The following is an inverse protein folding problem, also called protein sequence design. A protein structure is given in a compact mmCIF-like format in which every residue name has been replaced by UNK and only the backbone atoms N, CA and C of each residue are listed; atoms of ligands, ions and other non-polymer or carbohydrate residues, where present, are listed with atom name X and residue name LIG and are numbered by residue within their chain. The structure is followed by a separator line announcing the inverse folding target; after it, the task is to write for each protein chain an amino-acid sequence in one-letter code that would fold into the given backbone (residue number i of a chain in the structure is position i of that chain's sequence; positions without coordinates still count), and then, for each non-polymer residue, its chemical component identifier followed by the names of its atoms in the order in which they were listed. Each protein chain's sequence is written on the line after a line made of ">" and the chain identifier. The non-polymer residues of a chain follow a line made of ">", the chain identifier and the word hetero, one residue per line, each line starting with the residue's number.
data_IF_961837393155
#
_entry.id   IF_961837393155
#
_cell.length_a   1.000
_cell.length_b   1.000
_cell.length_c   1.000
_cell.angle_alpha   90.00
_cell.angle_beta   90.00
_cell.angle_gamma   90.00
#
_symmetry.space_group_name_H-M   'P 1'
#
loop_
_entity.id
_entity.type
_entity.pdbx_description
1 polymer ?
#
# COMPACT_ATOMS: atom_id res chain seq x y z
N UNK A 1 17.21 6.83 22.39
CA UNK A 1 16.86 7.35 21.08
C UNK A 1 15.23 8.17 21.53
N UNK A 2 15.71 9.31 20.33
CA UNK A 2 14.53 10.44 20.28
C UNK A 2 13.29 10.03 19.51
N UNK A 3 12.13 10.77 19.29
CA UNK A 3 11.58 10.22 18.21
C UNK A 3 12.42 10.10 16.42
N UNK A 4 12.77 11.55 16.34
CA UNK A 4 13.21 11.89 15.27
C UNK A 4 14.57 10.82 14.96
N UNK A 5 15.34 10.15 15.71
CA UNK A 5 15.91 9.08 15.64
C UNK A 5 15.73 7.98 15.17
N UNK A 6 14.29 7.82 15.68
CA UNK A 6 13.81 6.10 15.89
C UNK A 6 13.04 6.35 14.20
N UNK A 7 12.55 7.43 14.01
CA UNK A 7 11.71 7.52 12.82
C UNK A 7 13.34 7.51 11.48
N UNK A 8 13.75 7.82 11.44
CA UNK A 8 14.97 7.45 10.82
C UNK A 8 15.71 6.72 10.64
N UNK A 9 15.77 5.95 11.94
CA UNK A 9 16.48 4.00 11.71
C UNK A 9 15.03 2.96 11.44
N UNK A 10 14.27 3.91 11.54
CA UNK A 10 13.07 3.11 11.01
C UNK A 10 12.59 3.07 9.28
N UNK A 11 13.18 3.83 8.84
CA UNK A 11 13.05 4.77 7.53
C UNK A 11 13.97 3.58 6.57
N UNK A 12 15.37 3.90 7.29
CA UNK A 12 16.22 2.75 6.55
C UNK A 12 16.34 1.56 7.15
N UNK A 13 16.08 0.74 7.77
CA UNK A 13 15.84 -0.21 8.00
C UNK A 13 15.05 -1.07 7.38
N UNK A 14 13.70 -0.64 6.89
CA UNK A 14 12.95 -0.74 6.54
C UNK A 14 12.57 -0.23 5.15
N UNK A 15 13.78 0.50 4.32
CA UNK A 15 13.54 1.26 3.46
C UNK A 15 12.55 2.10 2.93
N UNK A 16 11.60 2.41 4.05
CA UNK A 16 9.96 2.88 3.95
C UNK A 16 9.23 2.05 3.37
N UNK A 17 9.20 1.20 3.72
CA UNK A 17 8.34 -0.37 3.58
C UNK A 17 8.27 -0.53 1.89
N UNK A 18 9.32 -0.06 1.24
CA UNK A 18 9.49 -0.38 -0.34
C UNK A 18 9.04 -1.65 -0.68
N UNK A 19 9.17 -2.66 0.12
CA UNK A 19 8.90 -4.41 -0.82
C UNK A 19 7.75 -4.45 -0.24
N UNK A 20 6.78 -3.78 0.43
CA UNK A 20 5.00 -3.69 0.54
C UNK A 20 4.24 -3.14 -0.42
N UNK A 21 5.07 -2.05 -0.97
CA UNK A 21 4.30 -0.87 -1.84
C UNK A 21 5.08 -1.44 -3.32
N UNK A 22 6.23 -2.70 -3.58
CA UNK A 22 5.75 -3.60 -4.90
C UNK A 22 4.51 -4.46 -4.63
N UNK A 23 4.55 -5.60 -3.27
CA UNK A 23 3.74 -6.28 -3.08
C UNK A 23 2.15 -5.68 -3.75
N UNK A 24 1.93 -4.56 -2.83
CA UNK A 24 0.76 -3.87 -2.98
C UNK A 24 0.35 -3.47 -5.03
N UNK A 25 1.39 -2.95 -5.21
CA UNK A 25 1.74 -2.32 -7.40
C UNK A 25 1.05 -3.74 -8.05
N UNK A 26 1.90 -5.14 -7.43
CA UNK A 26 1.70 -6.18 -7.84
C UNK A 26 0.50 -6.73 -7.97
N UNK A 27 -0.61 -6.54 -6.64
CA UNK A 27 -1.67 -6.63 -6.16
C UNK A 27 -2.87 -6.27 -7.41
N UNK A 28 -2.49 -4.49 -7.30
CA UNK A 28 -3.17 -3.68 -8.32
C UNK A 28 -3.33 -3.92 -10.25
N UNK A 29 -1.96 -4.39 -10.31
CA UNK A 29 -1.71 -4.68 -11.72
C UNK A 29 -2.07 -6.17 -11.74
N UNK A 30 -2.26 -7.03 -11.17
CA UNK A 30 -3.24 -8.23 -11.38
C UNK A 30 -4.60 -7.82 -11.43
N UNK A 31 -5.13 -6.90 -10.43
CA UNK A 31 -7.13 -6.84 -10.60
C UNK A 31 -7.31 -6.26 -11.35
N UNK A 32 -6.39 -4.74 -12.49
CA UNK A 32 -6.39 -4.36 -13.28
C UNK A 32 -6.58 -5.77 -14.28
N UNK A 33 -6.10 -6.40 -14.83
CA UNK A 33 -5.72 -7.28 -15.80
C UNK A 33 -6.91 -8.46 -15.26
N UNK A 34 -6.83 -8.91 -14.40
CA UNK A 34 -8.35 -9.47 -14.40
C UNK A 34 -9.63 -8.94 -14.22
N UNK A 35 -9.79 -7.91 -13.98
CA UNK A 35 -10.83 -7.12 -14.20
C UNK A 35 -10.97 -6.80 -15.81
N UNK A 36 -10.20 -6.89 -16.40
CA UNK A 36 -10.90 -6.79 -18.13
C UNK A 36 -10.64 -8.42 -18.81
N UNK A 37 -10.31 -9.42 -17.89
CA UNK A 37 -10.34 -10.84 -18.47
C UNK A 37 -11.56 -11.42 -18.25
N UNK A 38 -11.35 -11.73 -16.82
CA UNK A 38 -12.64 -12.31 -16.22
C UNK A 38 -14.07 -11.54 -15.92
N UNK A 39 -14.98 -12.28 -15.55
CA UNK A 39 -15.73 -12.04 -14.84
C UNK A 39 -15.88 -11.24 -13.60
N UNK A 40 -17.09 -10.09 -13.35
CA UNK A 40 -16.80 -9.48 -11.96
C UNK A 40 -17.07 -11.01 -10.74
N UNK A 41 -18.05 -11.75 -10.79
CA UNK A 41 -17.66 -13.31 -9.60
C UNK A 41 -16.32 -13.72 -9.95
N UNK A 42 -15.42 -13.87 -10.62
CA UNK A 42 -14.86 -14.17 -10.69
C UNK A 42 -13.58 -13.33 -10.13
N UNK A 43 -13.47 -12.19 -10.53
CA UNK A 43 -12.35 -11.13 -10.18
C UNK A 43 -12.82 -10.99 -8.75
N UNK A 44 -13.71 -10.61 -8.05
CA UNK A 44 -14.04 -10.51 -6.64
C UNK A 44 -12.81 -11.35 -5.93
N UNK A 45 -12.71 -12.66 -6.41
CA UNK A 45 -11.96 -13.43 -5.71
C UNK A 45 -10.40 -13.06 -5.67
N UNK A 46 -10.00 -12.60 -6.84
CA UNK A 46 -8.25 -11.87 -6.69
C UNK A 46 -8.39 -10.84 -5.66
N UNK A 47 -9.59 -9.98 -5.32
CA UNK A 47 -9.35 -8.95 -3.87
C UNK A 47 -9.45 -9.60 -3.09
N UNK A 48 -10.03 -10.33 -2.56
CA UNK A 48 -10.19 -11.03 -1.46
C UNK A 48 -9.14 -11.90 -0.91
N UNK A 49 -8.44 -12.69 -1.65
CA UNK A 49 -6.88 -13.43 -1.67
C UNK A 49 -6.35 -12.26 -1.89
N UNK A 50 -6.23 -11.91 -2.89
CA UNK A 50 -5.30 -10.74 -2.84
C UNK A 50 -4.93 -10.20 -2.02
N UNK A 51 -5.99 -9.34 -1.66
CA UNK A 51 -5.02 -8.33 -0.54
C UNK A 51 -4.77 -8.96 0.80
N UNK A 52 -5.55 -10.22 0.98
CA UNK A 52 -4.39 -11.03 2.46
C UNK A 52 -2.65 -11.17 2.00
N UNK A 53 -2.58 -11.72 0.47
CA UNK A 53 -1.08 -12.01 -0.13
C UNK A 53 -0.15 -10.88 0.26
N UNK A 54 -0.87 -9.73 0.04
CA UNK A 54 -0.24 -8.43 -0.13
C UNK A 54 1.36 -8.02 0.86
N UNK A 55 0.52 -8.32 2.19
CA UNK A 55 1.77 -8.52 3.30
C UNK A 55 2.75 -9.91 3.39
N UNK A 56 2.09 -11.08 3.00
CA UNK A 56 3.09 -12.21 2.80
C UNK A 56 4.33 -12.18 1.54
N UNK A 57 3.78 -11.54 0.79
CA UNK A 57 4.50 -11.24 -0.48
C UNK A 57 5.90 -9.95 0.08
N UNK A 58 5.09 -9.08 0.47
CA UNK A 58 6.10 -7.97 0.65
C UNK A 58 7.50 -8.48 1.74
N UNK A 59 6.85 -9.16 2.73
CA UNK A 59 8.14 -9.89 3.31
C UNK A 59 9.13 -11.31 2.40
N UNK A 60 8.23 -11.37 1.85
CA UNK A 60 8.93 -12.67 0.56
C UNK A 60 10.06 -11.54 -0.09
N UNK A 61 9.84 -10.13 -0.99
CA UNK A 61 10.46 -9.44 -1.42
C UNK A 61 11.81 -8.82 -0.12
N UNK A 62 10.91 -8.51 0.59
CA UNK A 62 11.78 -7.67 1.67
C UNK A 62 13.01 -8.99 2.11
N UNK A 63 12.90 -10.38 1.99
CA UNK A 63 13.87 -11.14 2.32
C UNK A 63 14.93 -11.28 1.30
N UNK A 64 14.10 -11.44 0.10
CA UNK A 64 15.22 -11.50 -1.33
C UNK A 64 16.00 -9.80 -1.46
N UNK A 65 15.50 -9.05 -0.96
CA UNK A 65 16.16 -7.93 -1.10
C UNK A 65 17.03 -7.44 0.28
N UNK A 66 16.96 -8.74 1.35
CA UNK A 66 17.91 -8.35 2.61
C UNK A 66 17.27 -6.97 3.61
N UNK A 67 16.25 -6.41 3.22
CA UNK A 67 15.58 -5.16 3.95
C UNK A 67 14.73 -5.99 5.62
N UNK A 68 15.58 -5.50 6.61
CA UNK A 68 14.67 -5.70 8.12
C UNK A 68 13.15 -4.61 8.30
N UNK A 69 12.34 -5.80 7.94
CA UNK A 69 10.72 -5.01 7.75
C UNK A 69 10.67 -4.79 9.02
N UNK A 70 11.36 -5.78 10.47
CA UNK A 70 10.86 -5.38 11.73
C UNK A 70 11.44 -4.54 12.45
N UNK A 71 12.55 -3.52 11.86
CA UNK A 71 13.39 -3.13 12.36
C UNK A 71 13.49 -2.81 13.77
N UNK A 72 14.09 -4.42 13.94
CA UNK A 72 14.25 -4.89 15.13
C UNK A 72 15.24 -3.96 16.10
N UNK A 73 14.55 -3.33 17.89
CA UNK A 73 15.08 -3.01 18.76
C UNK A 73 14.68 -0.88 17.87
N UNK A 74 14.43 -0.91 17.14
CA UNK A 74 13.30 0.52 17.20
C UNK A 74 11.66 0.35 17.85
N UNK A 75 11.64 1.64 18.49
CA UNK A 75 10.53 1.46 19.53
C UNK A 75 9.30 1.86 18.60
N UNK A 76 9.38 2.58 17.33
CA UNK A 76 8.48 2.75 16.33
C UNK A 76 8.00 1.55 15.53
N UNK A 77 8.69 0.35 15.04
CA UNK A 77 8.88 -0.78 14.35
C UNK A 77 7.02 -1.26 15.13
N UNK A 78 6.93 -1.70 16.10
CA UNK A 78 5.23 -1.83 16.99
C UNK A 78 4.39 -1.22 16.57
N UNK A 79 4.85 0.60 16.48
CA UNK A 79 3.43 0.89 16.09
C UNK A 79 3.38 0.90 14.70
N UNK A 80 4.29 1.11 13.87
CA UNK A 80 3.97 0.76 12.44
C UNK A 80 3.27 -0.78 12.00
N UNK A 81 3.98 -1.81 12.68
CA UNK A 81 3.42 -3.23 12.46
C UNK A 81 1.62 -3.20 13.03
N UNK A 82 1.63 -2.48 13.96
CA UNK A 82 -0.10 -2.38 14.36
C UNK A 82 -1.02 -1.45 13.15
N UNK A 83 0.15 -0.60 12.84
CA UNK A 83 -0.94 0.68 11.98
C UNK A 83 -1.53 -0.50 10.45
N UNK A 84 -0.32 -1.21 9.49
CA UNK A 84 -0.18 -2.20 9.07
C UNK A 84 -1.20 -3.32 9.46
N UNK A 85 -1.32 -3.87 10.88
CA UNK A 85 -2.50 -4.73 11.38
C UNK A 85 -3.72 -4.03 11.10
N UNK A 86 -4.05 -2.97 11.20
CA UNK A 86 -5.56 -2.15 11.07
C UNK A 86 -6.76 -2.71 9.68
N UNK A 87 -5.81 -3.73 8.36
CA UNK A 87 -6.26 -3.82 7.31
C UNK A 87 -6.86 -5.14 7.77
N UNK A 88 -6.74 -6.17 8.87
CA UNK A 88 -7.30 -7.34 9.37
C UNK A 88 -8.20 -6.65 10.12
N UNK A 89 -8.61 -5.85 10.51
CA UNK A 89 -10.01 -4.99 11.06
C UNK A 89 -10.78 -4.27 10.03
N UNK A 90 -10.52 -4.40 8.89
CA UNK A 90 -11.09 -3.94 7.59
C UNK A 90 -11.80 -5.04 7.40
N UNK A 91 -11.41 -6.30 7.30
CA UNK A 91 -12.24 -7.65 6.88
C UNK A 91 -13.73 -7.31 6.83
N UNK A 92 -14.49 -7.25 8.44
CA UNK A 92 -15.88 -7.17 8.14
C UNK A 92 -16.53 -6.46 6.68
N UNK A 93 -15.70 -5.05 7.01
CA UNK A 93 -16.31 -3.99 5.91
C UNK A 93 -16.44 -4.44 4.36
N UNK A 94 -15.20 -5.45 4.21
CA UNK A 94 -14.49 -5.98 2.65
C UNK A 94 -15.65 -7.29 2.71
N UNK A 95 -16.46 -7.67 3.37
CA UNK A 95 -17.04 -8.90 3.32
C UNK A 95 -18.62 -8.52 3.39
N UNK A 96 -18.82 -7.50 4.09
CA UNK A 96 -20.13 -6.75 3.55
C UNK A 96 -20.14 -6.29 2.61
N UNK A 97 -19.09 -5.75 2.04
CA UNK A 97 -19.13 -4.76 0.52
C UNK A 97 -19.62 -6.43 -0.32
N UNK A 98 -18.49 -7.42 -0.31
CA UNK A 98 -18.87 -8.86 -1.24
C UNK A 98 -20.52 -9.01 -0.62
N UNK A 99 -20.68 -9.36 0.02
CA UNK A 99 -22.35 -10.38 0.04
C UNK A 99 -23.71 -9.30 -0.14
N UNK A 100 -23.15 -7.82 0.21
CA UNK A 100 -24.40 -6.68 0.26
C UNK A 100 -24.40 -5.77 -1.93
N UNK A 101 -23.13 -6.00 -1.87
CA UNK A 101 -22.28 -4.83 -2.80
C UNK A 101 -21.41 -4.81 -3.60
N UNK A 102 -21.43 -6.11 -4.05
CA UNK A 102 -20.05 -6.46 -4.74
C UNK A 102 -19.41 -5.93 -5.72
N UNK A 103 -20.11 -5.23 -6.67
CA UNK A 103 -19.92 -4.47 -7.71
C UNK A 103 -19.09 -3.13 -6.89
N UNK A 104 -19.54 -2.68 -5.59
CA UNK A 104 -18.26 -1.69 -5.14
C UNK A 104 -16.81 -2.74 -4.22
N UNK A 105 -17.01 -3.64 -4.35
CA UNK A 105 -15.90 -4.13 -3.53
C UNK A 105 -14.07 -3.60 -4.45
N UNK A 106 -14.31 -2.79 -5.55
CA UNK A 106 -12.72 -2.59 -5.68
C UNK A 106 -12.71 -1.20 -5.23
N UNK A 107 -13.89 -0.35 -5.24
CA UNK A 107 -13.54 1.30 -4.29
C UNK A 107 -13.71 0.96 -2.83
N UNK A 108 -14.24 -0.33 -1.87
CA UNK A 108 -14.20 -0.19 -0.32
C UNK A 108 -12.93 -0.44 -0.22
N UNK A 109 -11.92 -1.49 -1.30
CA UNK A 109 -10.91 -2.29 -1.16
C UNK A 109 -10.09 -0.83 -0.93
N UNK A 110 -9.56 0.00 -2.08
CA UNK A 110 -9.15 0.86 -2.56
C UNK A 110 -9.30 2.11 -1.77
N UNK A 111 -10.25 2.21 -1.05
CA UNK A 111 -10.74 3.72 0.02
C UNK A 111 -9.56 2.73 1.47
N UNK A 112 -10.00 1.77 2.00
CA UNK A 112 -9.69 1.12 3.02
C UNK A 112 -8.22 1.29 2.72
N UNK A 113 -7.41 0.85 1.72
CA UNK A 113 -5.94 0.95 1.85
C UNK A 113 -5.37 2.31 1.45
N UNK A 114 -6.21 3.01 0.75
CA UNK A 114 -5.84 4.48 0.55
C UNK A 114 -5.26 4.85 1.88
N UNK A 115 -6.37 5.22 2.47
CA UNK A 115 -6.07 6.10 4.35
C UNK A 115 -5.25 5.27 5.27
N UNK A 116 -5.24 4.17 4.92
CA UNK A 116 -4.33 3.15 5.94
C UNK A 116 -2.91 3.61 5.55
N UNK A 117 -2.54 4.41 4.88
CA UNK A 117 -1.27 4.55 3.90
C UNK A 117 -0.97 5.89 5.03
N UNK A 118 -1.80 6.63 5.20
CA UNK A 118 -1.89 8.38 6.20
C UNK A 118 -0.90 8.17 6.98
N UNK A 119 -1.18 7.56 8.00
CA UNK A 119 0.22 7.53 9.06
C UNK A 119 1.49 7.28 9.55
N UNK A 120 1.68 6.84 7.74
CA UNK A 120 2.98 6.17 7.07
C UNK A 120 4.18 7.57 6.97
N UNK A 121 2.95 8.79 6.73
CA UNK A 121 3.86 9.84 6.17
C UNK A 121 4.56 10.97 7.23
N UNK A 122 3.88 10.24 8.74
CA UNK A 122 4.31 10.93 9.93
C UNK A 122 5.56 9.98 10.35
N UNK A 123 5.68 8.36 10.21
CA UNK A 123 6.23 7.56 10.34
C UNK A 123 7.78 7.91 10.08
N UNK A 124 7.54 7.69 8.74
CA UNK A 124 8.96 6.95 7.07
C UNK A 124 8.83 9.12 6.79
N UNK A 125 8.12 10.26 7.76
CA UNK A 125 8.75 11.67 7.27
C UNK A 125 9.06 11.67 5.67
N UNK A 126 7.48 10.81 5.03
CA UNK A 126 7.68 10.92 3.40
C UNK A 126 6.60 11.05 2.95
N UNK A 127 7.18 11.80 2.30
CA UNK A 127 5.78 12.84 1.20
C UNK A 127 4.88 12.19 0.02
N UNK A 128 5.98 10.90 -0.36
CA UNK A 128 5.26 10.00 -1.24
C UNK A 128 4.39 8.77 -0.70
N UNK A 129 4.08 8.81 0.53
CA UNK A 129 2.97 7.65 1.51
C UNK A 129 1.90 9.26 1.81
N UNK A 130 2.30 10.65 1.66
CA UNK A 130 1.10 11.62 1.17
C UNK A 130 0.67 11.23 -0.07
N UNK A 131 0.90 11.37 -0.85
CA UNK A 131 0.81 10.90 -2.23
C UNK A 131 0.10 9.78 -2.68
N UNK A 132 0.38 8.87 -2.04
CA UNK A 132 -0.04 7.19 -2.02
C UNK A 132 -1.62 7.18 -1.76
N UNK A 133 -1.56 7.81 0.02
CA UNK A 133 -2.44 7.69 0.75
C UNK A 133 -3.75 8.77 0.19
N UNK A 134 -3.57 9.96 -0.15
CA UNK A 134 -4.73 10.91 -0.88
C UNK A 134 -4.65 10.57 -2.09
N UNK A 135 -3.17 10.69 -3.23
CA UNK A 135 -4.09 9.86 -4.59
C UNK A 135 -4.54 9.10 -4.55
N UNK A 136 -4.52 7.73 -3.65
CA UNK A 136 -5.55 6.49 -4.05
C UNK A 136 -7.00 7.06 -4.00
N UNK A 137 -7.34 7.71 -2.86
CA UNK A 137 -8.59 7.98 -2.22
C UNK A 137 -9.23 8.68 -3.22
N UNK A 138 -8.29 9.64 -3.36
CA UNK A 138 -8.87 10.77 -4.63
C UNK A 138 -9.48 10.28 -6.33
N UNK A 139 -8.53 9.61 -6.83
CA UNK A 139 -8.91 8.74 -7.36
C UNK A 139 -9.55 7.58 -7.29
N UNK A 140 -9.59 6.96 -6.48
CA UNK A 140 -10.64 5.63 -5.96
C UNK A 140 -12.63 6.83 -6.43
N UNK A 141 -12.39 7.99 -5.66
CA UNK A 141 -13.79 8.48 -5.54
C UNK A 141 -13.77 8.70 -6.64
N UNK A 142 -13.41 9.61 -7.64
CA UNK A 142 -13.39 10.30 -9.31
C UNK A 142 -13.82 8.84 -9.88
N UNK A 143 -12.87 8.10 -9.94
CA UNK A 143 -13.53 6.41 -10.88
C UNK A 143 -14.83 6.15 -10.61
N UNK A 144 -15.31 6.40 -9.20
CA UNK A 144 -16.75 5.32 -8.33
C UNK A 144 -17.57 6.10 -9.35
N UNK A 145 -17.37 7.40 -9.24
CA UNK A 145 -18.48 8.34 -8.90
C UNK A 145 -18.43 8.41 -10.33
N UNK A 146 -17.93 8.21 -11.26
CA UNK A 146 -17.99 8.75 -13.24
C UNK A 146 -18.19 7.76 -13.51
N UNK A 147 -17.60 6.11 -12.88
CA UNK A 147 -17.13 4.68 -13.48
C UNK A 147 -18.07 3.85 -12.50
N UNK A 148 -18.78 4.21 -12.00
CA UNK A 148 -19.61 2.47 -11.11
C UNK A 148 -19.96 1.58 -11.91
N UNK A 149 -20.10 1.39 -12.73
CA UNK A 149 -20.62 0.22 -13.87
C UNK A 149 -19.18 -0.57 -14.19
N UNK A 150 -17.75 0.43 -14.26
CA UNK A 150 -16.81 -0.38 -14.68
C UNK A 150 -15.41 -0.31 -13.66
N UNK A 151 -16.06 -0.22 -12.27
CA UNK A 151 -15.42 -0.15 -10.75
C UNK A 151 -14.35 -1.01 -11.14
N UNK A 152 -14.61 -2.64 -11.38
CA UNK A 152 -13.60 -3.65 -11.35
C UNK A 152 -12.52 -3.53 -12.30
N UNK A 153 -12.59 -2.28 -13.56
CA UNK A 153 -11.65 -2.41 -14.20
C UNK A 153 -10.68 -0.53 -14.06
N UNK A 154 -11.61 0.56 -13.91
CA UNK A 154 -11.08 1.97 -14.08
C UNK A 154 -10.40 2.09 -12.66
N UNK A 155 -10.56 1.60 -11.51
CA UNK A 155 -10.35 1.94 -10.11
C UNK A 155 -9.10 1.15 -10.10
N UNK A 156 -8.94 -0.30 -10.43
CA UNK A 156 -7.57 -0.85 -10.11
C UNK A 156 -6.55 -0.62 -11.14
N UNK A 157 -7.07 -0.02 -12.68
CA UNK A 157 -5.69 0.98 -13.12
C UNK A 157 -5.61 2.55 -12.95
N UNK A 158 -6.26 2.89 -12.05
CA UNK A 158 -6.20 4.22 -11.55
C UNK A 158 -5.14 4.16 -10.55
N UNK A 159 -5.48 3.06 -9.33
CA UNK A 159 -4.75 2.79 -8.45
C UNK A 159 -3.20 2.23 -8.64
N UNK A 160 -3.32 1.46 -9.77
CA UNK A 160 -1.66 1.07 -10.09
C UNK A 160 -0.97 1.99 -10.56
N UNK A 161 -1.19 2.90 -11.54
CA UNK A 161 -0.62 4.43 -11.26
C UNK A 161 -0.18 5.11 -10.28
N UNK A 162 -1.02 5.53 -9.78
CA UNK A 162 -0.78 5.98 -8.01
C UNK A 162 0.54 4.93 -7.58
N UNK A 163 0.47 3.86 -7.27
CA UNK A 163 1.49 2.86 -6.61
C UNK A 163 2.32 3.09 -7.33
N UNK A 164 2.63 2.64 -9.30
CA UNK A 164 3.83 3.34 -9.95
C UNK A 164 4.69 4.26 -9.01
N UNK A 165 3.54 5.06 -9.19
CA UNK A 165 4.78 6.66 -9.02
C UNK A 165 5.17 6.91 -7.79
N UNK A 166 4.17 6.19 -6.67
CA UNK A 166 4.73 6.34 -5.31
C UNK A 166 6.03 5.25 -5.20
N UNK A 167 6.46 4.39 -5.82
CA UNK A 167 7.53 3.14 -5.88
C UNK A 167 8.25 4.39 -6.45
N UNK A 168 8.57 4.87 -7.37
CA UNK A 168 9.67 5.72 -8.17
C UNK A 168 10.06 6.64 -6.80
N UNK A 169 8.91 7.63 -6.44
CA UNK A 169 9.18 8.72 -5.06
C UNK A 169 10.05 8.36 -4.48
N UNK A 170 9.29 6.80 -3.63
CA UNK A 170 10.10 6.29 -2.35
C UNK A 170 11.83 5.70 -2.73
N UNK A 171 11.41 5.00 -3.75
CA UNK A 171 13.11 4.71 -4.47
C UNK A 171 13.73 6.07 -4.29
N UNK A 172 13.26 7.06 -4.96
CA UNK A 172 14.37 8.53 -4.65
C UNK A 172 14.52 8.97 -3.76
N UNK A 173 13.58 8.89 -2.59
CA UNK A 173 13.31 9.40 -1.20
C UNK A 173 15.04 8.38 -0.67
N UNK A 174 14.87 6.93 -0.54
CA UNK A 174 15.58 6.39 -0.01
C UNK A 174 17.10 6.26 -0.51
N UNK A 175 17.34 6.59 -1.76
CA UNK A 175 18.81 6.83 -2.47
C UNK A 175 19.28 8.38 -1.65
N UNK A 176 18.33 9.63 -1.99
CA UNK A 176 18.67 10.81 -1.28
C UNK A 176 19.23 10.71 0.52
N UNK A 177 18.69 9.62 1.17
CA UNK A 177 19.01 9.41 2.64
C UNK A 177 20.13 8.83 2.82
N UNK A 178 20.57 7.89 1.75
CA UNK A 178 21.55 7.00 1.62
C UNK A 178 23.17 8.41 1.23
N UNK A 179 22.50 9.03 0.05
CA UNK A 179 23.61 9.82 -0.41
C UNK A 179 24.20 10.97 1.11
N UNK A 180 23.40 11.54 2.10
CA UNK A 180 23.11 12.33 2.50
C UNK A 180 24.26 12.13 3.78
N UNK A 181 23.89 10.24 3.99
CA UNK A 181 24.56 9.73 4.94
C UNK A 181 25.90 9.62 4.83
N UNK A 182 26.61 9.28 3.06
CA UNK A 182 27.74 9.33 3.01
C UNK A 182 28.48 10.75 2.68
N UNK A 183 28.40 11.54 3.03
CA UNK A 183 28.69 13.27 3.16
C UNK A 183 28.88 13.29 4.65
N UNK A 184 27.94 12.72 5.13
CA UNK A 184 28.15 13.06 6.69
C UNK A 184 28.71 12.24 7.64
N UNK A 185 29.63 11.03 7.10
CA UNK A 185 30.41 10.09 7.92
C UNK A 185 31.64 10.12 7.20
#
# INVERSE_FOLDING_TARGET
>A
MNISEAKRDLAQKTKKGFPIIIAGLLFWIVASITGVLLSEKQVVWVYLIGMGCVFPFGLMIAAILKIDMFAKGNPLGTLAGVIGGINVLNIPFVLLAYFQFPEWLPFVVAMLIGVHFLPYVWIYESKSYGFLSVGTVLVTSVCGILFAEKGFIVIPMAVTVVYFITLISVSLENKKAENDQQISA
#
